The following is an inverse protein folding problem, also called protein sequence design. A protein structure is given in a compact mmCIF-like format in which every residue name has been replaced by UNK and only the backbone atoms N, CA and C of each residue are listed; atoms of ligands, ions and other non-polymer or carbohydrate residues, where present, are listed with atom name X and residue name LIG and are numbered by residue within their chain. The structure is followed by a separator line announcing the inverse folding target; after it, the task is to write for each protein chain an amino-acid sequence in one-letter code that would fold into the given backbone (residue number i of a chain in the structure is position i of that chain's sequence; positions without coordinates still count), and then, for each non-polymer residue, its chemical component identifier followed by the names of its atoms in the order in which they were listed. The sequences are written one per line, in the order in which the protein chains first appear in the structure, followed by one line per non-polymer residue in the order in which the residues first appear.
data_IF_759937243051
#
_entry.id   IF_759937243051
#
_cell.length_a   1.000
_cell.length_b   1.000
_cell.length_c   1.000
_cell.angle_alpha   90.00
_cell.angle_beta   90.00
_cell.angle_gamma   90.00
#
_symmetry.space_group_name_H-M   'P 1'
#
loop_
_entity.id
_entity.type
_entity.pdbx_description
1 polymer ?
#
# COMPACT_ATOMS: atom_id res chain seq x y z
N UNK A 1 -56.03 26.19 -0.71
CA UNK A 1 -54.52 26.80 0.08
C UNK A 1 -53.90 25.17 -0.22
N UNK A 2 -53.19 25.10 -0.52
CA UNK A 2 -51.75 23.77 -1.36
C UNK A 2 -50.76 24.41 -0.31
N UNK A 3 -49.58 23.63 0.23
CA UNK A 3 -48.21 23.83 0.61
C UNK A 3 -47.35 23.68 -0.80
N UNK A 4 -46.99 24.39 -0.40
CA UNK A 4 -45.87 24.73 -1.40
C UNK A 4 -44.68 23.60 -1.29
N UNK A 5 -44.18 22.83 -1.83
CA UNK A 5 -43.06 21.93 -1.91
C UNK A 5 -41.70 22.36 -1.83
N UNK A 6 -40.56 22.68 -0.94
CA UNK A 6 -39.63 23.18 -1.50
C UNK A 6 -38.57 22.43 -2.39
N UNK A 7 -38.06 22.84 -3.65
CA UNK A 7 -37.28 22.29 -4.48
C UNK A 7 -36.28 22.02 -3.59
N UNK A 8 -35.34 21.30 -3.00
CA UNK A 8 -33.47 21.78 -2.52
C UNK A 8 -33.05 21.54 -3.95
N UNK A 9 -32.44 21.96 -4.90
CA UNK A 9 -31.44 22.10 -5.92
C UNK A 9 -30.13 22.11 -4.92
N UNK A 10 -29.77 20.38 -4.99
CA UNK A 10 -28.70 19.75 -4.48
C UNK A 10 -27.36 20.14 -5.29
N UNK A 11 -26.51 21.21 -4.57
CA UNK A 11 -25.13 21.17 -5.55
C UNK A 11 -24.77 20.25 -6.19
N UNK A 12 -24.28 19.80 -7.11
CA UNK A 12 -23.69 18.61 -7.71
C UNK A 12 -22.39 18.70 -6.97
N UNK A 13 -22.60 17.48 -5.89
CA UNK A 13 -20.72 17.29 -5.23
C UNK A 13 -19.98 16.90 -6.68
N UNK A 14 -19.24 17.81 -6.52
CA UNK A 14 -17.80 17.62 -6.93
C UNK A 14 -17.76 16.65 -6.42
N UNK A 15 -17.31 15.61 -7.19
CA UNK A 15 -16.03 14.39 -6.53
C UNK A 15 -15.06 14.75 -6.82
N UNK A 16 -14.69 15.37 -5.53
CA UNK A 16 -12.79 15.69 -5.06
C UNK A 16 -12.58 14.32 -5.12
N UNK A 17 -11.50 14.20 -6.24
CA UNK A 17 -10.22 13.19 -6.63
C UNK A 17 -10.00 12.51 -5.41
N UNK A 18 -10.78 12.00 -4.47
CA UNK A 18 -9.58 11.66 -3.02
C UNK A 18 -8.49 10.75 -3.84
N UNK A 19 -7.41 11.50 -3.49
CA UNK A 19 -6.07 10.74 -3.47
C UNK A 19 -6.48 9.70 -2.19
N UNK A 20 -5.87 8.41 -2.97
CA UNK A 20 -6.11 7.31 -1.79
C UNK A 20 -5.20 7.12 -1.22
N UNK A 21 -4.29 8.11 -0.44
CA UNK A 21 -3.92 8.11 0.84
C UNK A 21 -4.33 7.42 1.79
N UNK A 22 -4.37 6.20 1.63
CA UNK A 22 -4.82 4.77 2.63
C UNK A 22 -3.66 5.53 4.12
N UNK A 23 -4.32 6.22 5.01
CA UNK A 23 -3.91 6.01 6.50
C UNK A 23 -2.31 5.36 6.49
N UNK A 24 -1.43 5.64 6.65
CA UNK A 24 -0.42 4.90 6.86
C UNK A 24 -0.47 4.09 8.32
N UNK A 25 -0.95 2.96 8.30
CA UNK A 25 -0.91 2.08 9.57
C UNK A 25 0.03 1.53 9.62
N UNK A 26 1.19 2.01 10.74
CA UNK A 26 2.42 1.20 11.77
C UNK A 26 1.57 -0.20 12.21
N UNK A 27 1.79 -0.89 11.48
CA UNK A 27 1.53 -2.46 12.06
C UNK A 27 2.81 -3.36 12.54
N UNK A 28 2.67 -3.40 13.73
CA UNK A 28 3.92 -4.68 13.90
C UNK A 28 4.01 -5.77 13.07
N UNK A 29 3.32 -5.99 12.93
CA UNK A 29 2.98 -7.81 12.37
C UNK A 29 3.64 -7.29 10.80
N UNK A 30 3.25 -6.17 10.37
CA UNK A 30 3.66 -5.65 8.75
C UNK A 30 5.51 -5.36 9.40
N UNK A 31 5.71 -5.30 10.42
CA UNK A 31 7.55 -5.23 10.58
C UNK A 31 8.13 -6.45 10.61
N UNK A 32 7.20 -7.13 11.30
CA UNK A 32 7.85 -8.39 11.75
C UNK A 32 7.81 -9.83 10.48
N UNK A 33 6.79 -9.27 9.34
CA UNK A 33 6.58 -9.97 8.24
C UNK A 33 7.30 -9.54 7.40
N UNK A 34 7.53 -8.14 7.32
CA UNK A 34 9.40 -7.81 6.98
C UNK A 34 10.17 -8.51 6.96
N UNK A 35 10.80 -8.41 8.20
CA UNK A 35 11.76 -9.61 8.88
C UNK A 35 11.90 -10.53 8.27
N UNK A 36 10.89 -11.34 8.14
CA UNK A 36 10.47 -13.08 8.03
C UNK A 36 11.45 -13.24 6.80
N UNK A 37 10.74 -12.22 5.61
CA UNK A 37 10.89 -11.98 4.43
C UNK A 37 12.81 -11.67 3.66
N UNK A 38 13.39 -11.59 4.69
CA UNK A 38 14.60 -11.07 4.36
C UNK A 38 15.56 -12.59 4.33
N UNK A 39 15.36 -13.39 4.89
CA UNK A 39 16.34 -14.98 4.52
C UNK A 39 15.94 -15.55 3.66
N UNK A 40 14.40 -15.36 3.12
CA UNK A 40 14.26 -16.10 2.27
C UNK A 40 14.33 -15.61 0.57
N UNK A 41 14.64 -14.15 0.85
CA UNK A 41 15.03 -13.18 -0.38
C UNK A 41 16.58 -13.53 -0.70
N UNK A 42 17.29 -13.41 0.92
CA UNK A 42 18.61 -13.81 0.49
C UNK A 42 19.39 -15.28 -0.09
N UNK A 43 18.47 -16.34 0.38
CA UNK A 43 18.55 -17.39 -0.21
C UNK A 43 17.96 -17.81 -1.36
N UNK A 44 16.68 -16.79 -1.56
CA UNK A 44 16.45 -16.87 -3.38
C UNK A 44 17.82 -16.31 -4.43
N UNK A 45 18.32 -15.00 -3.92
CA UNK A 45 19.29 -14.32 -4.65
C UNK A 45 20.80 -14.98 -4.77
N UNK A 46 20.83 -16.03 -3.78
CA UNK A 46 22.07 -16.64 -3.70
C UNK A 46 21.88 -17.91 -4.58
N UNK A 47 20.86 -18.64 -4.67
CA UNK A 47 20.66 -19.98 -5.43
C UNK A 47 20.28 -19.63 -7.09
N UNK A 48 20.34 -18.40 -7.08
CA UNK A 48 19.78 -17.69 -8.31
C UNK A 48 21.38 -17.08 -9.47
N UNK A 49 22.48 -16.77 -8.26
CA UNK A 49 23.53 -16.55 -8.14
C UNK A 49 23.31 -14.68 -8.60
N UNK A 50 22.73 -14.60 -8.47
CA UNK A 50 22.09 -12.93 -8.77
C UNK A 50 22.89 -11.93 -7.89
N UNK A 51 23.37 -10.89 -8.42
CA UNK A 51 24.49 -9.77 -7.39
C UNK A 51 23.56 -9.43 -6.17
N UNK A 52 23.82 -9.20 -5.19
CA UNK A 52 23.10 -8.46 -3.75
C UNK A 52 22.82 -7.48 -4.19
N UNK A 53 23.72 -6.77 -3.83
CA UNK A 53 24.34 -5.01 -4.22
C UNK A 53 23.37 -4.61 -5.45
N UNK A 54 22.95 -5.38 -6.53
CA UNK A 54 22.42 -4.42 -7.09
C UNK A 54 20.81 -4.93 -7.37
N UNK A 55 20.45 -6.13 -6.42
CA UNK A 55 19.38 -6.59 -6.07
C UNK A 55 18.44 -5.53 -4.58
N UNK A 56 19.37 -5.93 -4.17
CA UNK A 56 19.27 -4.61 -2.77
C UNK A 56 19.27 -2.85 -2.43
N UNK A 57 19.70 -2.44 -4.02
CA UNK A 57 19.93 -1.11 -4.51
C UNK A 57 19.00 -0.70 -5.59
N UNK A 58 18.14 -1.67 -5.95
CA UNK A 58 16.81 -1.64 -6.86
C UNK A 58 15.75 -0.84 -5.80
N UNK A 59 14.82 0.12 -6.74
CA UNK A 59 13.80 0.84 -5.76
C UNK A 59 12.56 -0.02 -5.17
N UNK A 60 12.36 -0.83 -6.12
CA UNK A 60 11.60 -1.83 -5.97
C UNK A 60 11.76 -3.06 -4.72
N UNK A 61 12.88 -2.85 -4.12
CA UNK A 61 13.83 -4.05 -2.85
C UNK A 61 12.61 -3.98 -2.35
N UNK A 62 12.23 -2.66 -1.31
CA UNK A 62 11.55 -2.74 -0.58
C UNK A 62 10.09 -2.94 -0.48
N UNK A 63 9.60 -2.55 -2.01
CA UNK A 63 8.09 -3.24 -2.18
C UNK A 63 8.14 -4.90 -1.91
N UNK A 64 8.88 -5.18 -2.62
CA UNK A 64 9.13 -6.99 -2.55
C UNK A 64 9.60 -7.69 -1.33
N UNK A 65 10.25 -6.76 -0.42
CA UNK A 65 10.28 -6.95 1.04
C UNK A 65 9.28 -6.92 1.88
N UNK A 66 7.88 -6.08 1.25
CA UNK A 66 7.12 -5.59 1.69
C UNK A 66 5.73 -6.67 1.19
N UNK A 67 6.39 -7.28 0.35
CA UNK A 67 4.95 -8.36 -0.42
C UNK A 67 4.82 -9.65 0.40
N UNK A 68 3.18 -9.47 0.14
CA UNK A 68 2.99 -10.61 1.26
C UNK A 68 2.31 -9.84 2.54
N UNK A 69 3.00 -8.47 3.12
CA UNK A 69 2.61 -8.38 3.96
C UNK A 69 0.91 -7.61 4.00
N UNK A 70 0.40 -8.56 5.19
CA UNK A 70 -1.08 -8.33 5.30
C UNK A 70 -0.65 -6.68 6.04
N UNK A 71 -1.60 -5.69 5.11
CA UNK A 71 -1.94 -4.42 5.67
C UNK A 71 -3.27 -4.31 6.43
N UNK A 72 -3.33 -4.63 7.90
CA UNK A 72 -4.37 -4.78 8.46
C UNK A 72 -4.52 -3.40 8.96
#
# INVERSE_FOLDING_TARGET
MSPRRPVWLAPSAVQVKRSSQQPFVFSMASIQQRALNDPPLDTFIARLDLCPTQIKSHPNYQTLRSYGVIAA
#
